data_IF_000847991068
#
_entry.id   IF_000847991068
#
_cell.length_a   1.000
_cell.length_b   1.000
_cell.length_c   1.000
_cell.angle_alpha   90.00
_cell.angle_beta   90.00
_cell.angle_gamma   90.00
#
_symmetry.space_group_name_H-M   'P 1'
#
loop_
_entity.id
_entity.type
_entity.pdbx_description
1 polymer ?
#
# COMPACT_ATOMS: atom_id res chain seq x y z
N UNK A 1 -94.29 48.21 -41.67
CA UNK A 1 -94.06 49.59 -40.65
C UNK A 1 -94.34 48.61 -39.24
N UNK A 2 -93.38 48.70 -38.23
CA UNK A 2 -93.84 48.04 -36.74
C UNK A 2 -92.99 46.62 -36.72
N UNK A 3 -91.95 46.29 -35.69
CA UNK A 3 -91.03 45.67 -35.41
C UNK A 3 -91.84 44.65 -34.26
N UNK A 4 -91.21 43.79 -34.59
CA UNK A 4 -91.58 42.64 -33.49
C UNK A 4 -90.23 42.50 -32.55
N UNK A 5 -90.47 42.63 -31.45
CA UNK A 5 -89.05 43.13 -30.43
C UNK A 5 -88.46 41.49 -29.60
N UNK A 6 -89.52 40.43 -30.37
CA UNK A 6 -89.49 39.37 -29.52
C UNK A 6 -88.25 38.09 -29.71
N UNK A 7 -88.03 38.16 -31.33
CA UNK A 7 -86.80 37.34 -31.47
C UNK A 7 -85.34 37.80 -30.91
N UNK A 8 -85.40 38.81 -30.55
CA UNK A 8 -83.69 39.41 -30.58
C UNK A 8 -83.68 39.24 -28.78
N UNK A 9 -84.17 38.79 -27.83
CA UNK A 9 -84.65 38.75 -26.13
C UNK A 9 -84.41 36.73 -26.19
N UNK A 10 -84.41 36.14 -27.14
CA UNK A 10 -84.21 34.63 -27.03
C UNK A 10 -83.04 34.16 -27.77
N UNK A 11 -82.24 35.34 -27.59
CA UNK A 11 -80.50 34.89 -28.21
C UNK A 11 -79.92 35.59 -27.19
N UNK A 12 -79.96 36.21 -26.14
CA UNK A 12 -79.21 36.39 -25.14
C UNK A 12 -78.96 36.20 -24.24
N UNK A 13 -80.16 34.98 -24.03
CA UNK A 13 -79.71 34.80 -22.53
C UNK A 13 -79.25 33.38 -22.23
N UNK A 14 -78.38 32.64 -23.20
CA UNK A 14 -77.34 31.63 -23.21
C UNK A 14 -75.99 32.22 -23.31
N UNK A 15 -76.01 32.52 -21.56
CA UNK A 15 -74.53 33.06 -20.96
C UNK A 15 -74.02 31.19 -20.89
N UNK A 16 -73.07 31.21 -21.60
CA UNK A 16 -72.26 29.42 -21.09
C UNK A 16 -71.50 30.24 -20.05
N UNK A 17 -72.51 29.08 -18.46
CA UNK A 17 -71.49 28.81 -17.58
C UNK A 17 -70.70 28.37 -17.62
N UNK A 18 -69.01 29.05 -18.12
CA UNK A 18 -67.91 28.32 -17.83
C UNK A 18 -68.08 27.21 -16.50
N UNK A 19 -68.34 26.44 -16.38
CA UNK A 19 -68.08 25.67 -15.44
C UNK A 19 -66.22 25.69 -15.51
N UNK A 20 -65.41 25.87 -14.00
CA UNK A 20 -63.96 25.26 -14.54
C UNK A 20 -63.85 23.78 -14.62
N UNK A 21 -63.57 23.16 -15.42
CA UNK A 21 -63.02 22.36 -15.81
C UNK A 21 -62.41 21.26 -14.82
N UNK A 22 -61.50 22.01 -13.97
CA UNK A 22 -59.99 22.04 -13.28
C UNK A 22 -60.94 22.08 -11.87
N UNK A 23 -61.72 22.96 -11.44
CA UNK A 23 -62.37 23.28 -9.78
C UNK A 23 -62.58 22.16 -9.08
N UNK A 24 -62.76 20.81 -9.78
CA UNK A 24 -63.14 19.92 -9.04
C UNK A 24 -61.71 18.58 -8.64
N UNK A 25 -60.72 18.78 -9.39
CA UNK A 25 -59.36 17.97 -9.29
C UNK A 25 -58.69 17.98 -8.02
N UNK A 26 -58.95 16.76 -7.65
CA UNK A 26 -58.38 16.75 -6.29
C UNK A 26 -56.77 16.67 -6.16
N UNK A 27 -56.20 17.23 -5.52
CA UNK A 27 -54.65 17.31 -6.00
C UNK A 27 -53.88 15.74 -5.06
N UNK A 28 -53.35 14.73 -6.20
CA UNK A 28 -53.11 13.44 -5.76
C UNK A 28 -51.69 13.72 -5.36
N UNK A 29 -51.69 13.70 -3.87
CA UNK A 29 -50.35 13.48 -3.28
C UNK A 29 -49.16 12.71 -3.93
N UNK A 30 -47.88 13.38 -4.35
CA UNK A 30 -46.85 12.36 -4.67
C UNK A 30 -46.16 11.61 -3.93
N UNK A 31 -46.00 10.37 -4.38
CA UNK A 31 -45.69 9.51 -3.92
C UNK A 31 -44.33 9.99 -3.24
N UNK A 32 -43.90 9.83 -1.49
CA UNK A 32 -42.43 10.51 -1.23
C UNK A 32 -41.42 9.50 -2.00
N UNK A 33 -40.52 10.33 -2.55
CA UNK A 33 -39.46 9.74 -3.20
C UNK A 33 -38.64 8.84 -2.59
N UNK A 34 -38.51 7.68 -3.34
CA UNK A 34 -37.99 6.53 -2.78
C UNK A 34 -36.28 6.45 -2.56
N UNK A 35 -35.63 6.31 -2.13
CA UNK A 35 -34.03 6.61 -1.38
C UNK A 35 -33.77 5.19 -2.51
N UNK A 36 -33.12 5.33 -3.73
CA UNK A 36 -32.79 4.61 -4.14
C UNK A 36 -31.70 3.72 -3.31
N UNK A 37 -30.77 4.47 -2.51
CA UNK A 37 -30.05 3.22 -1.96
C UNK A 37 -30.71 2.63 -0.86
N UNK A 38 -30.68 1.75 -0.87
CA UNK A 38 -31.42 0.43 0.36
C UNK A 38 -30.61 1.12 2.08
N UNK A 39 -30.87 1.79 2.31
CA UNK A 39 -30.52 1.80 3.69
C UNK A 39 -30.66 0.95 4.87
N UNK A 40 -30.84 -0.53 4.53
CA UNK A 40 -30.89 -1.44 4.93
C UNK A 40 -29.96 -1.72 5.55
N UNK A 41 -30.29 -2.72 6.84
CA UNK A 41 -28.91 -3.64 7.41
C UNK A 41 -28.47 -4.12 7.10
N UNK A 42 -28.53 -4.57 5.71
CA UNK A 42 -28.76 -5.39 4.87
C UNK A 42 -26.89 -4.39 4.16
N UNK A 43 -27.55 -3.72 3.59
CA UNK A 43 -26.05 -2.93 3.18
C UNK A 43 -25.32 -2.63 3.93
N UNK A 44 -25.24 -2.03 5.26
CA UNK A 44 -24.57 -1.56 6.12
C UNK A 44 -23.39 -2.73 6.53
N UNK A 45 -24.21 -4.12 6.47
CA UNK A 45 -23.09 -5.46 6.76
C UNK A 45 -22.04 -5.18 5.68
N UNK A 46 -22.65 -5.27 4.20
CA UNK A 46 -21.96 -5.00 2.95
C UNK A 46 -21.10 -4.48 3.11
N UNK A 47 -20.54 -2.85 3.42
CA UNK A 47 -20.51 -2.00 3.56
C UNK A 47 -19.08 -2.38 4.29
N UNK A 48 -19.38 -3.26 5.24
CA UNK A 48 -18.10 -3.40 6.30
C UNK A 48 -17.39 -4.15 6.25
N UNK A 49 -18.16 -5.15 5.28
CA UNK A 49 -17.64 -6.97 4.94
C UNK A 49 -16.49 -6.00 3.37
N UNK A 50 -16.64 -4.91 3.07
CA UNK A 50 -16.13 -4.92 1.90
C UNK A 50 -14.88 -3.91 2.27
N UNK A 51 -15.16 -3.04 3.43
CA UNK A 51 -14.36 -2.05 4.09
C UNK A 51 -12.93 -2.93 4.26
N UNK A 52 -13.84 -4.13 5.51
CA UNK A 52 -12.67 -4.88 5.98
C UNK A 52 -11.70 -5.56 5.46
N UNK A 53 -12.26 -6.28 3.53
CA UNK A 53 -11.86 -6.50 2.82
C UNK A 53 -10.66 -6.33 2.03
N UNK A 54 -11.36 -4.71 1.83
CA UNK A 54 -10.27 -3.33 0.81
C UNK A 54 -8.78 -3.23 2.77
N UNK A 55 -9.25 -3.05 4.06
CA UNK A 55 -8.32 -2.90 5.02
C UNK A 55 -7.15 -4.48 4.93
N UNK A 56 -8.22 -5.48 4.71
CA UNK A 56 -6.91 -6.62 4.72
C UNK A 56 -5.81 -6.55 3.10
N UNK A 57 -6.63 -5.98 2.19
CA UNK A 57 -5.74 -6.19 0.95
C UNK A 57 -4.85 -5.04 0.73
N UNK A 58 -4.91 -4.01 1.15
CA UNK A 58 -4.04 -2.88 1.73
C UNK A 58 -2.96 -3.14 2.56
N UNK A 59 -3.38 -3.55 3.51
CA UNK A 59 -2.56 -4.37 4.90
C UNK A 59 -1.33 -5.29 3.62
N UNK A 60 -1.91 -6.12 3.18
CA UNK A 60 -1.47 -7.38 2.66
C UNK A 60 -0.61 -6.51 1.48
N UNK A 61 -1.13 -5.58 0.83
CA UNK A 61 -0.21 -5.23 -0.33
C UNK A 61 0.81 -3.98 0.44
N UNK A 62 0.57 -3.51 1.13
CA UNK A 62 1.43 -2.53 1.95
C UNK A 62 2.94 -3.46 2.64
N UNK A 63 2.68 -4.60 3.02
CA UNK A 63 3.35 -5.41 3.55
C UNK A 63 4.32 -6.27 2.35
N UNK A 64 3.95 -6.44 1.03
CA UNK A 64 4.56 -6.74 0.28
C UNK A 64 4.96 -5.67 -0.71
N UNK A 65 4.67 -4.38 -0.61
CA UNK A 65 5.60 -3.11 -1.32
C UNK A 65 6.69 -2.90 -0.23
N UNK A 66 6.51 -2.87 1.05
CA UNK A 66 7.58 -2.58 2.06
C UNK A 66 8.53 -3.96 1.98
N UNK A 67 8.12 -4.95 1.88
CA UNK A 67 9.32 -6.08 1.50
C UNK A 67 9.75 -6.05 0.04
N UNK A 68 9.56 -5.29 -0.45
CA UNK A 68 10.09 -5.18 -1.86
C UNK A 68 10.80 -3.74 -1.84
N UNK A 69 10.59 -2.77 -2.00
CA UNK A 69 10.89 -1.80 -1.29
C UNK A 69 12.24 -1.14 -1.01
N UNK A 70 12.38 -2.27 0.83
CA UNK A 70 13.79 -2.08 1.15
C UNK A 70 14.66 -3.31 0.37
N UNK A 71 14.46 -4.15 0.25
CA UNK A 71 14.90 -5.00 -1.05
C UNK A 71 15.39 -4.09 -2.18
N UNK A 72 15.01 -3.62 -2.72
CA UNK A 72 15.51 -2.74 -4.09
C UNK A 72 15.95 -1.38 -3.57
N UNK A 73 16.14 -1.01 -2.61
CA UNK A 73 17.06 0.36 -1.94
C UNK A 73 18.18 -0.29 -0.90
N UNK A 74 18.34 -1.72 -0.64
CA UNK A 74 19.68 -2.19 -0.02
C UNK A 74 20.34 -2.99 -1.49
N UNK A 75 19.73 -3.28 -2.68
CA UNK A 75 20.09 -3.69 -3.55
C UNK A 75 20.94 -2.46 -4.36
N UNK A 76 20.00 -1.16 -4.36
CA UNK A 76 20.39 0.11 -5.33
C UNK A 76 21.77 0.74 -3.77
N UNK A 77 22.00 0.47 -3.19
CA UNK A 77 22.73 0.91 -2.46
C UNK A 77 24.09 -0.20 -2.29
N UNK A 78 24.02 -1.46 -2.61
CA UNK A 78 24.99 -2.16 -2.40
C UNK A 78 25.43 -2.23 -4.06
N UNK A 79 25.05 -1.69 -5.35
CA UNK A 79 25.28 -1.12 -6.55
C UNK A 79 26.05 0.00 -6.20
N UNK A 80 25.58 0.95 -5.85
CA UNK A 80 26.10 1.93 -5.43
C UNK A 80 27.65 2.14 -5.07
N UNK A 81 27.86 1.32 -4.12
CA UNK A 81 29.07 1.48 -2.84
C UNK A 81 29.65 0.62 -3.84
N UNK A 82 29.68 -0.38 -4.77
CA UNK A 82 29.98 -0.71 -5.95
C UNK A 82 31.06 0.08 -7.22
N UNK A 83 30.19 0.66 -7.28
CA UNK A 83 30.56 2.13 -8.49
C UNK A 83 31.46 2.90 -8.12
N UNK A 84 31.51 3.22 -6.64
CA UNK A 84 32.14 4.50 -5.67
C UNK A 84 33.30 4.24 -5.23
N UNK A 85 33.08 2.68 -4.84
CA UNK A 85 34.57 2.48 -4.43
C UNK A 85 35.47 1.86 -5.28
N UNK A 86 35.09 1.79 -6.47
CA UNK A 86 36.33 1.05 -7.75
C UNK A 86 36.70 -0.14 -7.48
N UNK A 87 36.80 -1.05 -6.63
CA UNK A 87 37.46 -1.87 -6.39
C UNK A 87 38.28 -1.71 -5.37
N UNK A 88 38.39 -0.93 -4.90
CA UNK A 88 39.63 -0.48 -3.92
C UNK A 88 38.70 -1.18 -2.62
N UNK A 89 40.05 -2.38 -2.21
CA UNK A 89 39.70 -2.97 -1.17
C UNK A 89 39.40 -2.48 0.40
N UNK A 90 40.26 -1.45 0.56
CA UNK A 90 40.40 -0.60 1.65
C UNK A 90 38.98 -0.07 2.18
N UNK A 91 38.33 -0.36 3.09
CA UNK A 91 36.84 0.35 3.95
C UNK A 91 35.28 -0.18 2.96
N UNK A 92 35.91 -1.47 1.98
CA UNK A 92 34.49 -1.81 1.40
C UNK A 92 33.72 -2.94 2.21
N UNK A 93 34.90 -3.78 2.84
CA UNK A 93 34.13 -4.98 4.19
C UNK A 93 33.37 -4.14 5.31
N UNK A 94 33.63 -2.79 5.79
CA UNK A 94 33.60 -2.00 6.33
C UNK A 94 32.02 -1.37 5.94
N UNK A 95 31.71 -0.90 5.01
CA UNK A 95 30.82 -0.24 3.86
C UNK A 95 29.58 -1.48 4.26
N UNK A 96 30.02 -2.92 3.49
CA UNK A 96 29.09 -3.91 3.50
C UNK A 96 28.27 -4.50 4.65
N UNK A 97 29.66 -4.26 5.72
CA UNK A 97 28.76 -4.43 7.16
C UNK A 97 28.02 -3.62 7.15
N UNK A 98 27.95 -2.03 7.20
CA UNK A 98 27.23 -1.05 8.17
C UNK A 98 25.98 -1.21 7.08
N UNK A 99 26.00 -1.66 5.33
CA UNK A 99 25.07 -2.02 4.37
C UNK A 99 23.93 -3.31 5.47
N UNK A 100 24.67 -4.45 5.61
CA UNK A 100 23.99 -5.31 6.41
C UNK A 100 23.34 -5.23 7.95
N UNK A 101 24.12 -4.24 8.11
CA UNK A 101 23.45 -4.30 9.45
C UNK A 101 22.15 -2.94 9.61
N UNK A 102 22.56 -2.03 8.66
CA UNK A 102 20.86 -1.15 8.40
C UNK A 102 20.07 -1.84 7.55
N UNK A 103 20.43 -2.91 6.58
CA UNK A 103 19.56 -3.64 6.08
C UNK A 103 18.89 -4.33 7.02
N UNK A 104 19.63 -5.01 7.99
CA UNK A 104 18.53 -6.28 8.95
C UNK A 104 18.05 -5.51 9.94
N UNK A 105 18.19 -4.05 10.22
CA UNK A 105 17.56 -3.24 10.85
C UNK A 105 16.07 -2.78 10.49
N UNK A 106 15.66 -2.71 9.21
CA UNK A 106 14.75 -2.46 8.54
C UNK A 106 13.82 -3.19 7.79
N UNK A 107 14.18 -4.60 8.64
CA UNK A 107 14.09 -6.07 7.61
C UNK A 107 13.39 -6.75 9.29
N UNK A 108 14.00 -6.62 10.28
CA UNK A 108 13.44 -7.04 11.52
C UNK A 108 13.53 -6.10 13.04
N UNK A 109 13.04 -6.85 13.68
CA UNK A 109 12.35 -5.66 14.91
C UNK A 109 13.50 -5.72 15.64
N UNK A 110 14.10 -4.07 15.74
CA UNK A 110 14.46 -3.76 16.49
C UNK A 110 15.50 -4.58 17.80
N UNK A 111 14.20 -4.85 18.97
CA UNK A 111 14.51 -5.56 20.23
C UNK A 111 15.26 -6.91 19.94
N UNK A 112 14.88 -7.78 18.79
CA UNK A 112 15.91 -9.11 18.36
C UNK A 112 17.43 -8.72 17.72
N UNK A 113 17.65 -7.68 17.20
CA UNK A 113 19.05 -7.28 16.35
C UNK A 113 19.93 -6.10 17.87
N UNK A 114 19.39 -5.71 18.06
CA UNK A 114 19.94 -4.81 18.56
C UNK A 114 21.40 -5.37 20.13
N UNK A 115 20.40 -6.77 20.60
CA UNK A 115 21.45 -7.13 21.21
C UNK A 115 22.43 -7.73 20.39
N UNK A 116 22.71 -8.32 19.65
CA UNK A 116 23.38 -9.27 18.98
C UNK A 116 24.66 -8.51 18.31
N UNK A 117 25.67 -9.14 18.45
CA UNK A 117 26.85 -9.02 18.29
C UNK A 117 28.02 -9.87 17.86
N UNK A 118 28.83 -9.81 16.97
CA UNK A 118 29.91 -10.78 16.51
C UNK A 118 29.72 -11.85 16.28
N UNK A 119 30.04 -12.76 17.23
CA UNK A 119 29.46 -14.47 16.39
C UNK A 119 27.45 -14.70 16.67
N UNK A 120 26.79 -13.87 17.46
CA UNK A 120 25.68 -14.03 17.44
C UNK A 120 25.19 -13.13 16.60
N UNK A 121 25.58 -12.81 16.28
CA UNK A 121 25.29 -11.56 14.76
C UNK A 121 25.20 -12.03 13.54
N UNK A 122 26.57 -13.56 13.03
CA UNK A 122 26.79 -13.80 12.04
C UNK A 122 25.96 -15.45 11.96
N UNK A 123 25.39 -15.94 13.42
CA UNK A 123 24.43 -17.41 13.48
C UNK A 123 23.26 -16.47 13.21
N UNK A 124 22.87 -15.61 13.48
CA UNK A 124 21.65 -14.48 13.14
C UNK A 124 21.56 -14.59 11.43
N UNK A 125 22.50 -13.98 10.59
CA UNK A 125 22.17 -13.93 9.55
C UNK A 125 22.35 -15.28 9.14
N UNK A 126 22.92 -16.53 9.08
CA UNK A 126 22.57 -17.79 8.66
C UNK A 126 21.61 -18.50 9.14
N UNK A 127 20.85 -17.97 10.23
CA UNK A 127 19.17 -18.40 10.22
C UNK A 127 18.41 -17.84 9.09
N UNK A 128 18.65 -16.59 8.98
CA UNK A 128 17.20 -15.43 8.60
C UNK A 128 17.90 -16.24 6.77
N UNK A 129 18.59 -16.99 6.37
CA UNK A 129 18.58 -17.62 4.87
C UNK A 129 18.51 -19.30 5.07
N UNK A 130 18.80 -19.25 5.74
CA UNK A 130 19.23 -20.69 5.81
C UNK A 130 20.61 -21.37 5.46
N UNK A 131 21.62 -20.80 5.69
CA UNK A 131 22.93 -21.54 5.23
C UNK A 131 23.69 -20.85 6.39
N UNK A 132 25.23 -21.50 6.13
CA UNK A 132 26.47 -21.11 7.16
C UNK A 132 27.74 -20.27 6.73
N UNK A 133 27.16 -19.34 5.85
CA UNK A 133 28.28 -19.27 5.15
C UNK A 133 28.87 -17.66 5.88
N UNK A 134 28.01 -17.34 6.48
CA UNK A 134 28.31 -15.82 7.48
C UNK A 134 29.16 -16.44 8.90
N UNK A 135 28.74 -17.28 9.57
CA UNK A 135 29.93 -18.33 10.40
C UNK A 135 31.08 -18.73 10.10
N UNK A 136 30.86 -19.28 8.85
CA UNK A 136 31.96 -19.81 8.41
C UNK A 136 33.14 -20.02 7.44
N UNK A 137 32.47 -18.79 6.66
CA UNK A 137 32.82 -18.39 5.41
C UNK A 137 33.04 -17.01 5.38
N UNK A 138 33.07 -16.06 4.35
CA UNK A 138 33.77 -15.10 3.56
C UNK A 138 32.83 -13.66 4.58
N UNK A 139 31.63 -14.63 5.82
CA UNK A 139 30.59 -13.40 6.01
C UNK A 139 31.45 -13.41 7.42
N UNK A 140 32.76 -13.75 8.40
CA UNK A 140 33.21 -13.52 9.32
C UNK A 140 33.88 -11.70 9.12
N UNK A 141 33.86 -11.24 7.97
CA UNK A 141 34.51 -10.43 7.85
C UNK A 141 33.47 -9.38 8.22
N UNK A 142 32.39 -9.34 8.02
CA UNK A 142 31.36 -8.08 8.46
C UNK A 142 31.50 -8.68 10.23
N UNK A 143 31.80 -9.14 10.75
CA UNK A 143 31.56 -8.72 12.67
C UNK A 143 33.03 -8.51 13.10
N UNK A 144 34.53 -8.42 11.94
CA UNK A 144 35.54 -7.36 12.20
C UNK A 144 35.61 -6.20 11.67
N UNK A 145 35.49 -6.33 10.15
CA UNK A 145 35.54 -5.28 9.35
C UNK A 145 35.07 -3.57 10.52
N UNK A 146 34.28 -3.66 10.74
CA UNK A 146 33.33 -2.29 11.86
C UNK A 146 34.75 -1.79 13.05
N UNK A 147 35.41 -3.03 13.32
CA UNK A 147 36.44 -2.94 14.58
C UNK A 147 37.75 -2.76 13.99
N UNK A 148 38.05 -3.23 12.83
CA UNK A 148 39.66 -2.94 12.20
C UNK A 148 39.69 -2.72 10.93
N UNK A 149 41.10 -2.54 10.73
CA UNK A 149 41.61 -2.82 9.62
C UNK A 149 42.14 -3.75 8.78
N UNK A 150 40.66 -4.43 8.15
CA UNK A 150 40.88 -5.62 7.83
C UNK A 150 41.34 -5.95 6.63
N UNK A 151 42.58 -6.21 6.59
CA UNK A 151 43.31 -6.84 5.07
C UNK A 151 42.18 -8.15 4.70
N UNK A 152 41.70 -7.79 3.77
CA UNK A 152 40.42 -8.78 2.97
C UNK A 152 41.45 -8.77 1.73
N UNK A 153 41.86 -9.61 1.05
CA UNK A 153 42.17 -10.16 -0.54
C UNK A 153 40.83 -9.70 -1.34
N UNK A 154 41.12 -9.36 -2.52
CA UNK A 154 40.35 -9.30 -3.63
C UNK A 154 39.19 -10.15 -3.76
N UNK A 155 39.68 -11.47 -3.57
CA UNK A 155 39.15 -12.76 -3.69
C UNK A 155 37.54 -13.07 -2.32
N UNK A 156 38.34 -12.57 -1.41
CA UNK A 156 37.27 -12.91 -0.14
C UNK A 156 36.78 -11.55 -0.13
N UNK A 157 36.90 -10.46 -0.50
CA UNK A 157 35.95 -9.48 -1.32
C UNK A 157 34.64 -9.83 -1.88
N UNK A 158 35.04 -10.55 -3.23
CA UNK A 158 34.12 -10.72 -4.10
C UNK A 158 33.28 -11.77 -3.70
N UNK A 159 33.79 -12.65 -3.12
CA UNK A 159 32.96 -13.96 -1.89
C UNK A 159 32.06 -13.34 -1.10
N UNK A 160 32.31 -12.24 -0.29
CA UNK A 160 31.51 -11.06 0.42
C UNK A 160 30.64 -10.46 -0.26
N UNK A 161 30.95 -9.86 -1.22
CA UNK A 161 29.89 -9.57 -2.20
C UNK A 161 28.80 -10.18 -2.63
N UNK A 162 28.89 -11.54 -3.45
CA UNK A 162 28.29 -12.31 -3.84
C UNK A 162 27.38 -12.89 -2.69
N UNK A 163 27.41 -13.12 -1.34
CA UNK A 163 27.13 -13.71 0.11
C UNK A 163 26.18 -12.98 0.61
N UNK A 164 26.60 -11.13 0.09
CA UNK A 164 25.82 -10.09 0.76
C UNK A 164 24.87 -10.42 -0.33
N UNK A 165 24.63 -10.00 -1.42
CA UNK A 165 23.73 -9.82 -2.66
C UNK A 165 22.50 -11.38 -2.64
N UNK A 166 23.35 -12.45 -2.04
CA UNK A 166 22.55 -13.97 -2.32
C UNK A 166 21.41 -13.38 -0.57
N UNK A 167 22.28 -13.00 0.33
CA UNK A 167 21.17 -12.88 1.38
C UNK A 167 19.87 -12.01 1.29
N UNK A 168 20.42 -10.48 0.55
CA UNK A 168 19.75 -9.32 0.04
C UNK A 168 18.46 -9.48 -0.23
N UNK A 169 18.56 -10.81 -1.58
CA UNK A 169 17.59 -11.39 -2.27
C UNK A 169 16.90 -12.46 -1.50
N UNK A 170 17.45 -13.10 -0.72
CA UNK A 170 16.81 -14.85 -0.24
C UNK A 170 16.32 -14.52 1.25
N UNK A 171 17.00 -13.57 2.06
CA UNK A 171 16.13 -13.78 3.30
C UNK A 171 14.89 -13.64 3.39
N UNK A 172 14.12 -14.19 4.17
CA UNK A 172 13.72 -14.27 4.50
C UNK A 172 12.71 -13.23 6.04
N UNK A 173 11.55 -12.93 5.88
CA UNK A 173 11.14 -12.13 6.79
C UNK A 173 9.56 -12.04 7.29
#
# INVERSE_FOLDING_TARGET
MAVTPERRRLLADTQPVIVDPVAGLIDIPLPPSVSLLPATWASRIVIVLVAAGVAVAAWRLLRHFRANRYRRAALAELDRLLQTQGGAPEGMAASLALLVRQTALDAFPRETIAPLAGAGWLAFLDRSYGGDEFSQGAGRLLATAPYGRTTADAGDLTALQDLVRRWIRGHHV
#
